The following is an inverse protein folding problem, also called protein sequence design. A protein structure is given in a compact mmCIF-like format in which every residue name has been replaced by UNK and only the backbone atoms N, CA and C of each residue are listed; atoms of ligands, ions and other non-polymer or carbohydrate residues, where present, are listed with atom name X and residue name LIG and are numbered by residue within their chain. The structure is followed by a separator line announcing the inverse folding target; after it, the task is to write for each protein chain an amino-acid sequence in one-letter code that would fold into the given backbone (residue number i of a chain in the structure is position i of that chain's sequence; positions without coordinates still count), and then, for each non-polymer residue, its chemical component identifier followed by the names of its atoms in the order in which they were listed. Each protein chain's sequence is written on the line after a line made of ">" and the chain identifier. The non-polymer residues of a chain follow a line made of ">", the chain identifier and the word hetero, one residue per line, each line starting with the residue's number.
data_IF_205476512820
#
_entry.id   IF_205476512820
#
_cell.length_a   1.000
_cell.length_b   1.000
_cell.length_c   1.000
_cell.angle_alpha   90.00
_cell.angle_beta   90.00
_cell.angle_gamma   90.00
#
_symmetry.space_group_name_H-M   'P 1'
#
loop_
_entity.id
_entity.type
_entity.pdbx_description
1 polymer ?
#
# COMPACT_ATOMS: atom_id res chain seq x y z
N UNK A 1 -16.00 62.24 -28.11
CA UNK A 1 -14.29 62.21 -27.79
C UNK A 1 -14.09 61.54 -26.09
N UNK A 2 -13.78 60.33 -26.39
CA UNK A 2 -13.91 59.49 -25.38
C UNK A 2 -12.59 59.33 -24.61
N UNK A 3 -12.50 60.36 -23.32
CA UNK A 3 -11.99 60.64 -22.57
C UNK A 3 -11.94 59.14 -21.51
N UNK A 4 -11.21 58.36 -21.86
CA UNK A 4 -10.77 57.09 -20.95
C UNK A 4 -10.27 57.50 -19.81
N UNK A 5 -10.44 57.90 -19.17
CA UNK A 5 -9.42 57.95 -17.84
C UNK A 5 -9.21 57.26 -17.13
N UNK A 6 -8.05 56.65 -17.46
CA UNK A 6 -7.45 55.52 -17.02
C UNK A 6 -8.07 55.14 -15.41
N UNK A 7 -8.24 53.79 -14.77
CA UNK A 7 -7.92 53.89 -13.20
C UNK A 7 -7.25 54.28 -12.60
N UNK A 8 -6.69 54.95 -11.70
CA UNK A 8 -5.50 55.45 -10.57
C UNK A 8 -4.91 54.70 -10.32
N UNK A 9 -3.47 54.78 -10.54
CA UNK A 9 -2.39 54.00 -10.25
C UNK A 9 -2.15 52.97 -9.15
N UNK A 10 -3.07 53.82 -7.84
CA UNK A 10 -3.16 53.27 -6.52
C UNK A 10 -4.06 51.99 -6.96
N UNK A 11 -5.24 51.99 -8.23
CA UNK A 11 -6.34 51.24 -8.00
C UNK A 11 -5.69 49.79 -8.83
N UNK A 12 -4.77 49.88 -9.65
CA UNK A 12 -4.11 49.11 -10.41
C UNK A 12 -3.44 48.44 -9.71
N UNK A 13 -2.26 48.81 -8.64
CA UNK A 13 -1.58 48.20 -7.40
C UNK A 13 -2.44 47.50 -6.65
N UNK A 14 -3.17 48.13 -5.86
CA UNK A 14 -4.35 47.14 -5.16
C UNK A 14 -4.81 46.24 -5.76
N UNK A 15 -4.86 45.93 -7.05
CA UNK A 15 -5.53 45.02 -7.76
C UNK A 15 -4.40 44.15 -7.94
N UNK A 16 -3.37 44.42 -8.48
CA UNK A 16 -2.40 43.95 -8.50
C UNK A 16 -2.36 42.88 -7.14
N UNK A 17 -2.02 43.21 -6.19
CA UNK A 17 -1.84 42.73 -5.05
C UNK A 17 -2.67 41.53 -4.48
N UNK A 18 -4.33 42.01 -4.90
CA UNK A 18 -5.22 41.11 -4.63
C UNK A 18 -5.23 39.50 -5.04
N UNK A 19 -5.30 40.06 -6.39
CA UNK A 19 -5.08 39.25 -7.72
C UNK A 19 -3.55 38.14 -7.45
N UNK A 20 -2.38 38.61 -6.87
CA UNK A 20 -1.17 37.83 -6.82
C UNK A 20 -2.11 37.30 -5.14
N UNK A 21 -1.83 37.88 -3.93
CA UNK A 21 -2.42 36.99 -3.10
C UNK A 21 -3.50 36.02 -3.11
N UNK A 22 -4.78 36.28 -4.42
CA UNK A 22 -5.62 35.24 -4.06
C UNK A 22 -4.78 34.21 -5.12
N UNK A 23 -3.80 34.37 -5.91
CA UNK A 23 -3.67 32.99 -6.81
C UNK A 23 -2.01 32.55 -5.55
N UNK A 24 -1.55 33.24 -4.96
CA UNK A 24 -0.76 32.31 -3.80
C UNK A 24 -1.56 31.32 -3.03
N UNK A 25 -2.33 32.35 -2.11
CA UNK A 25 -3.51 31.41 -1.45
C UNK A 25 -4.11 30.17 -2.08
N UNK A 26 -4.49 30.22 -3.43
CA UNK A 26 -4.87 29.53 -3.96
C UNK A 26 -4.43 27.80 -4.42
N UNK A 27 -2.94 28.25 -5.08
CA UNK A 27 -1.97 27.29 -4.87
C UNK A 27 -1.42 26.53 -3.79
N UNK A 28 -1.74 27.32 -2.42
CA UNK A 28 -1.03 26.70 -1.69
C UNK A 28 -2.34 25.79 -0.81
N UNK A 29 -3.59 26.00 -0.87
CA UNK A 29 -4.40 25.05 -0.80
C UNK A 29 -4.15 24.02 -2.11
N UNK A 30 -4.21 24.20 -3.41
CA UNK A 30 -3.97 23.26 -4.05
C UNK A 30 -3.16 21.88 -3.63
N UNK A 31 -1.93 22.56 -3.48
CA UNK A 31 -0.66 22.01 -3.00
C UNK A 31 -1.01 21.02 -1.73
N UNK A 32 -2.12 21.24 -0.92
CA UNK A 32 -1.97 20.98 0.58
C UNK A 32 -3.67 19.83 0.44
N UNK A 33 -4.19 19.90 -0.88
CA UNK A 33 -5.12 19.06 -1.53
C UNK A 33 -5.10 17.65 -1.71
N UNK A 34 -4.93 16.54 -0.91
CA UNK A 34 -4.86 15.68 -1.22
C UNK A 34 -6.20 14.87 -1.33
N UNK A 35 -6.86 14.34 -2.76
CA UNK A 35 -7.92 13.83 -3.06
C UNK A 35 -8.12 13.10 -1.98
N UNK A 36 -8.53 12.83 -1.17
CA UNK A 36 -8.97 11.55 -0.23
C UNK A 36 -9.29 10.38 -1.04
N UNK A 37 -8.27 9.42 -1.12
CA UNK A 37 -8.62 8.38 -1.95
C UNK A 37 -9.52 7.43 -0.92
N UNK A 38 -10.54 6.91 -2.09
CA UNK A 38 -11.76 6.08 -1.85
C UNK A 38 -11.15 4.23 -1.57
N UNK A 39 -11.93 4.93 0.13
CA UNK A 39 -11.33 3.43 0.70
C UNK A 39 -11.49 1.88 -0.01
N UNK A 40 -10.20 1.00 0.47
CA UNK A 40 -10.32 -0.50 -0.24
C UNK A 40 -11.29 -1.30 0.61
N UNK A 41 -12.16 -2.31 -0.20
CA UNK A 41 -12.34 -2.79 0.04
C UNK A 41 -11.35 -4.33 -0.15
N UNK A 42 -11.65 -4.59 1.43
CA UNK A 42 -10.62 -5.99 1.43
C UNK A 42 -11.71 -7.24 1.72
N UNK A 43 -11.85 -8.00 1.17
CA UNK A 43 -12.44 -9.53 1.21
C UNK A 43 -11.96 -9.83 2.07
N UNK A 44 -12.42 -10.73 3.32
CA UNK A 44 -11.93 -11.51 4.47
C UNK A 44 -11.92 -13.17 4.24
N UNK A 45 -10.68 -13.30 4.49
CA UNK A 45 -9.93 -14.70 4.16
C UNK A 45 -9.72 -14.96 5.52
N UNK A 46 -9.99 -16.63 5.75
CA UNK A 46 -9.55 -17.04 7.33
C UNK A 46 -7.87 -16.91 7.26
N UNK A 47 -7.82 -15.76 8.26
CA UNK A 47 -6.77 -15.03 9.20
C UNK A 47 -6.47 -15.57 10.98
N UNK A 48 -6.59 -16.75 11.49
CA UNK A 48 -6.79 -17.46 12.74
C UNK A 48 -5.61 -16.57 13.51
N UNK A 49 -4.46 -16.40 13.28
CA UNK A 49 -3.07 -15.57 13.38
C UNK A 49 -3.42 -14.06 12.86
N UNK A 50 -4.38 -13.62 12.77
CA UNK A 50 -4.02 -12.30 12.45
C UNK A 50 -3.51 -10.97 13.76
N UNK A 51 -4.21 -11.68 15.16
CA UNK A 51 -4.03 -11.14 16.22
C UNK A 51 -2.62 -11.22 16.95
N UNK A 52 -1.88 -12.51 16.11
CA UNK A 52 -0.67 -12.72 16.39
C UNK A 52 0.46 -11.16 16.65
N UNK A 53 1.25 -11.15 18.13
CA UNK A 53 2.23 -9.84 17.81
C UNK A 53 3.20 -9.58 16.60
N UNK A 54 3.41 -10.64 15.89
CA UNK A 54 4.26 -10.40 14.97
C UNK A 54 3.38 -9.69 13.84
N UNK A 55 2.12 -9.91 13.64
CA UNK A 55 1.54 -9.28 12.57
C UNK A 55 1.27 -7.74 13.07
N UNK A 56 0.93 -7.47 14.35
CA UNK A 56 0.99 -6.02 15.18
C UNK A 56 2.30 -5.57 14.56
N UNK A 57 3.25 -5.76 15.04
CA UNK A 57 4.63 -5.48 14.64
C UNK A 57 4.88 -4.96 13.16
N UNK A 58 4.57 -6.16 12.59
CA UNK A 58 4.70 -5.71 11.16
C UNK A 58 3.40 -4.75 10.56
N UNK A 59 2.53 -4.53 10.99
CA UNK A 59 1.53 -3.45 10.63
C UNK A 59 1.73 -2.07 11.37
N UNK A 60 2.47 -1.83 12.32
CA UNK A 60 3.00 -0.61 12.74
C UNK A 60 4.10 -0.09 12.04
N UNK A 61 4.95 -1.11 11.40
CA UNK A 61 6.19 -0.75 10.98
C UNK A 61 5.84 -0.98 9.00
N UNK A 62 4.59 -0.90 8.88
CA UNK A 62 4.09 -1.09 7.35
C UNK A 62 4.35 0.77 6.56
N UNK A 63 5.03 0.82 5.64
CA UNK A 63 5.34 2.07 5.06
C UNK A 63 4.13 2.54 4.67
N UNK A 64 4.13 4.46 4.57
CA UNK A 64 3.06 4.92 3.66
C UNK A 64 2.59 5.15 2.43
N UNK A 65 4.15 4.38 1.87
CA UNK A 65 4.21 3.69 0.48
C UNK A 65 4.83 2.38 -0.06
N UNK A 66 3.91 1.70 -1.32
CA UNK A 66 4.85 0.86 -1.20
C UNK A 66 5.12 1.06 -2.63
N UNK A 67 6.50 1.11 -3.75
CA UNK A 67 6.30 1.73 -4.92
C UNK A 67 5.92 3.14 -5.03
N UNK A 68 5.11 3.23 -5.71
CA UNK A 68 4.19 4.31 -6.86
C UNK A 68 2.75 4.15 -5.35
N UNK A 69 2.44 3.30 -4.56
CA UNK A 69 1.23 3.07 -4.45
C UNK A 69 1.25 3.50 -3.08
N UNK A 70 0.51 4.75 -2.69
CA UNK A 70 0.06 5.51 -1.40
C UNK A 70 -0.66 4.47 -0.66
N UNK A 71 -0.25 4.42 0.83
CA UNK A 71 -1.21 3.88 1.81
C UNK A 71 -2.66 4.39 1.49
N UNK A 72 -4.15 3.28 1.58
CA UNK A 72 -5.16 3.55 1.32
C UNK A 72 -5.74 2.56 2.90
N UNK A 73 -6.69 3.76 3.05
CA UNK A 73 -7.71 2.97 4.00
C UNK A 73 -8.64 2.24 2.98
N UNK A 74 -9.17 1.59 5.11
CA UNK A 74 -10.04 0.11 4.08
C UNK A 74 -11.06 0.32 4.36
N UNK A 75 -12.04 -0.23 3.81
CA UNK A 75 -13.77 0.15 4.18
C UNK A 75 -13.81 -0.62 5.58
N UNK A 76 -14.57 0.25 6.51
CA UNK A 76 -14.89 -0.72 8.02
C UNK A 76 -16.28 -1.32 7.65
N UNK A 77 -16.25 -2.17 8.87
CA UNK A 77 -14.96 -3.22 9.66
C UNK A 77 -13.76 -3.53 8.73
N UNK A 78 -12.81 -3.45 8.92
CA UNK A 78 -11.63 -4.10 8.15
C UNK A 78 -11.20 -5.43 8.78
N UNK A 79 -11.01 -6.45 8.08
CA UNK A 79 -10.77 -7.77 8.67
C UNK A 79 -9.10 -7.13 9.29
N UNK A 80 -8.89 -8.14 10.15
CA UNK A 80 -7.38 -8.01 10.90
C UNK A 80 -6.81 -8.07 10.19
N UNK A 81 -5.35 -7.91 10.74
CA UNK A 81 -4.12 -8.34 10.05
C UNK A 81 -3.78 -7.65 8.35
N UNK A 82 -4.95 -6.64 8.21
CA UNK A 82 -4.76 -6.45 6.60
C UNK A 82 -4.01 -4.80 6.25
N UNK A 83 -3.88 -4.92 5.14
CA UNK A 83 -3.20 -3.14 5.11
C UNK A 83 -3.65 -3.23 3.62
N UNK A 84 -3.72 -1.99 2.73
CA UNK A 84 -3.97 -1.96 1.47
C UNK A 84 -3.13 -0.40 1.02
N UNK A 85 -2.48 -0.57 -0.24
CA UNK A 85 -2.11 0.87 -1.23
C UNK A 85 -2.98 0.56 -2.03
N UNK A 86 -2.88 1.96 -2.84
CA UNK A 86 -3.86 2.00 -3.99
C UNK A 86 -3.48 2.99 -4.97
N UNK A 87 -2.80 3.08 -6.28
CA UNK A 87 -2.64 4.40 -6.98
C UNK A 87 -3.63 4.82 -8.15
N UNK A 88 -4.41 3.46 -8.75
CA UNK A 88 -5.52 3.80 -9.46
C UNK A 88 -6.46 2.71 -8.70
N UNK A 89 -7.19 1.79 -9.88
CA UNK A 89 -7.99 1.13 -9.73
C UNK A 89 -7.76 -0.18 -8.59
N UNK A 90 -6.96 -1.30 -8.93
CA UNK A 90 -6.92 -2.02 -8.01
C UNK A 90 -5.78 -2.13 -7.04
N UNK A 91 -6.06 -2.46 -5.95
CA UNK A 91 -5.21 -2.12 -4.74
C UNK A 91 -4.17 -3.23 -4.43
N UNK A 92 -2.94 -2.90 -4.30
CA UNK A 92 -1.98 -3.81 -3.43
C UNK A 92 -2.45 -4.59 -2.09
N UNK A 93 -2.91 -5.70 -1.81
CA UNK A 93 -3.53 -6.02 -0.78
C UNK A 93 -1.85 -6.75 0.42
N UNK A 94 -1.97 -6.45 1.72
CA UNK A 94 -1.45 -7.44 2.19
C UNK A 94 -2.58 -7.74 3.52
N UNK A 95 -1.90 -9.57 4.04
CA UNK A 95 -3.09 -9.82 4.80
C UNK A 95 -1.84 -10.59 5.67
N UNK A 96 -2.06 -10.53 6.98
CA UNK A 96 -0.93 -11.33 7.92
C UNK A 96 -1.81 -12.52 9.27
N UNK A 97 -0.95 -13.51 9.17
CA UNK A 97 -1.86 -14.41 9.92
C UNK A 97 -2.46 -15.57 9.48
N UNK A 98 -2.34 -15.41 7.98
CA UNK A 98 -3.19 -16.49 7.20
C UNK A 98 -2.90 -18.09 7.89
N UNK A 99 -3.76 -19.18 7.74
CA UNK A 99 -3.56 -20.63 6.93
C UNK A 99 -2.37 -20.73 6.26
N UNK A 100 -1.99 -22.16 6.31
CA UNK A 100 -0.53 -22.35 5.64
C UNK A 100 -0.96 -22.56 3.73
N UNK A 101 -0.64 -22.23 3.03
CA UNK A 101 -1.08 -22.30 1.19
C UNK A 101 -1.19 -23.76 0.89
N UNK A 102 -2.71 -24.25 0.80
CA UNK A 102 -3.01 -25.47 0.13
C UNK A 102 -1.43 -26.01 -1.09
N UNK A 103 -1.34 -24.90 -1.55
CA UNK A 103 -0.31 -25.67 -2.47
C UNK A 103 1.60 -25.33 -2.15
N UNK A 104 1.43 -25.14 -1.09
CA UNK A 104 2.98 -25.02 -0.55
C UNK A 104 3.17 -26.42 0.46
N UNK A 105 3.11 -27.20 -1.07
CA UNK A 105 4.06 -28.63 -0.26
C UNK A 105 5.35 -28.89 -0.74
N UNK A 106 5.72 -29.89 -0.06
CA UNK A 106 7.21 -29.92 -0.38
C UNK A 106 7.77 -29.88 -1.97
N UNK A 107 8.76 -29.10 -2.47
CA UNK A 107 9.18 -29.32 -3.60
C UNK A 107 8.33 -28.39 -4.13
N UNK A 108 7.70 -27.25 -3.51
CA UNK A 108 7.15 -25.78 -4.16
C UNK A 108 7.90 -25.33 -4.69
N UNK A 109 7.83 -24.50 -5.81
CA UNK A 109 8.99 -23.45 -5.27
C UNK A 109 9.28 -21.92 -4.85
N UNK A 110 10.13 -21.64 -4.62
CA UNK A 110 10.12 -20.83 -3.58
C UNK A 110 11.09 -19.66 -4.15
N UNK A 111 10.69 -18.08 -4.09
CA UNK A 111 11.72 -16.95 -4.12
C UNK A 111 12.01 -16.25 -2.93
N UNK A 112 13.12 -15.99 -3.06
CA UNK A 112 14.42 -15.24 -1.70
C UNK A 112 14.00 -13.50 -2.17
N UNK A 113 13.62 -13.15 -2.15
CA UNK A 113 13.46 -11.45 -1.83
C UNK A 113 13.37 -10.93 -0.79
N UNK A 114 14.83 -9.62 -0.81
CA UNK A 114 15.60 -9.12 0.80
C UNK A 114 15.52 -10.48 1.84
N UNK A 115 16.17 -11.37 1.89
CA UNK A 115 16.32 -12.50 2.94
C UNK A 115 14.89 -13.48 3.27
N UNK A 116 13.57 -12.65 2.88
CA UNK A 116 12.28 -13.34 2.76
C UNK A 116 12.42 -14.23 1.59
N UNK A 117 11.91 -15.28 2.47
CA UNK A 117 10.90 -16.52 1.30
C UNK A 117 10.19 -16.59 1.19
N UNK A 118 9.19 -16.49 -0.49
CA UNK A 118 8.53 -16.04 -0.82
C UNK A 118 7.54 -17.54 -1.91
N UNK A 119 6.39 -18.16 -1.15
CA UNK A 119 5.56 -19.06 -2.44
C UNK A 119 4.87 -18.34 -3.51
N UNK A 120 4.63 -18.06 -4.36
CA UNK A 120 3.93 -17.47 -5.80
C UNK A 120 2.53 -18.37 -5.46
N UNK A 121 1.43 -18.46 -5.61
CA UNK A 121 0.10 -18.29 -6.01
C UNK A 121 -0.53 -17.43 -6.96
N UNK A 122 -0.64 -18.31 -8.28
CA UNK A 122 -1.22 -17.13 -9.22
C UNK A 122 -2.68 -17.34 -9.38
N UNK A 123 -3.09 -16.40 -9.71
CA UNK A 123 -4.89 -16.36 -9.91
C UNK A 123 -5.14 -15.43 -10.85
N UNK A 124 -5.43 -16.13 -12.35
CA UNK A 124 -6.01 -15.20 -13.98
C UNK A 124 -4.45 -14.18 -13.47
N UNK A 125 -4.85 -12.92 -13.50
CA UNK A 125 -3.65 -12.04 -14.09
C UNK A 125 -3.37 -11.45 -12.41
N UNK A 126 -3.71 -11.43 -11.42
CA UNK A 126 -2.75 -11.61 -10.35
C UNK A 126 -1.89 -12.79 -9.48
N UNK A 127 -0.88 -11.89 -8.89
CA UNK A 127 -0.03 -12.78 -7.77
C UNK A 127 -0.22 -12.24 -6.67
N UNK A 128 -0.66 -13.95 -5.97
CA UNK A 128 -0.39 -13.28 -4.50
C UNK A 128 0.89 -14.40 -4.02
N UNK A 129 1.83 -13.59 -3.16
CA UNK A 129 3.04 -14.32 -2.38
C UNK A 129 3.10 -13.69 -0.92
N UNK A 130 3.47 -15.39 -1.14
CA UNK A 130 3.09 -16.05 0.95
C UNK A 130 4.37 -15.67 1.13
N UNK A 131 4.68 -15.10 2.58
CA UNK A 131 6.12 -15.45 3.36
C UNK A 131 5.97 -17.21 3.64
N UNK A 132 7.04 -17.74 3.68
CA UNK A 132 6.88 -19.22 4.04
C UNK A 132 7.96 -19.46 4.95
N UNK A 133 8.78 -18.11 5.32
CA UNK A 133 9.88 -18.64 6.61
C UNK A 133 9.79 -17.50 7.69
N UNK A 134 8.13 -17.32 8.00
CA UNK A 134 7.80 -16.35 8.76
C UNK A 134 7.18 -16.93 10.06
N UNK A 135 6.75 -16.47 11.16
CA UNK A 135 6.44 -17.09 12.10
C UNK A 135 4.78 -17.45 12.02
N UNK A 136 4.18 -16.47 11.05
CA UNK A 136 2.98 -16.68 10.89
C UNK A 136 3.08 -16.22 9.26
N UNK A 137 2.06 -16.50 8.47
CA UNK A 137 1.81 -16.63 6.90
C UNK A 137 1.18 -15.37 6.84
N UNK A 138 2.09 -14.64 5.92
CA UNK A 138 1.89 -13.07 5.19
C UNK A 138 1.83 -13.39 3.60
N UNK A 139 0.46 -12.79 3.20
CA UNK A 139 0.22 -12.38 1.98
C UNK A 139 0.08 -11.07 1.30
N UNK A 140 0.61 -11.06 0.60
CA UNK A 140 0.94 -9.77 -0.98
C UNK A 140 0.35 -10.12 -2.36
N UNK A 141 -0.61 -9.72 -1.95
CA UNK A 141 -1.48 -9.73 -3.36
C UNK A 141 -1.37 -8.40 -4.71
N UNK A 142 -0.86 -8.99 -5.66
CA UNK A 142 -0.39 -7.89 -6.33
C UNK A 142 -1.19 -7.32 -7.64
N UNK A 143 -1.60 -6.61 -8.18
CA UNK A 143 -2.67 -6.49 -9.94
C UNK A 143 -1.77 -7.32 -10.40
N UNK A 144 -2.17 -6.79 -12.07
CA UNK A 144 -1.50 -7.09 -13.03
C UNK A 144 -0.14 -5.76 -13.39
N UNK A 145 0.58 -5.50 -13.98
CA UNK A 145 1.77 -4.90 -14.31
C UNK A 145 2.77 -3.95 -12.89
N UNK A 146 2.22 -4.67 -11.64
CA UNK A 146 3.43 -3.97 -10.82
C UNK A 146 4.29 -4.52 -10.64
N UNK A 147 5.28 -4.08 -11.04
CA UNK A 147 6.48 -4.01 -10.66
C UNK A 147 7.31 -4.59 -9.51
N UNK A 148 8.63 -5.19 -9.51
CA UNK A 148 8.98 -6.25 -8.23
C UNK A 148 8.90 -5.22 -7.15
N UNK A 149 9.15 -3.52 -7.31
CA UNK A 149 9.32 -2.94 -6.06
C UNK A 149 8.66 -2.91 -4.77
N UNK A 150 7.19 -3.04 -4.77
CA UNK A 150 6.36 -3.40 -3.12
C UNK A 150 6.94 -4.86 -2.38
N UNK A 151 7.21 -5.67 -3.17
CA UNK A 151 7.69 -6.94 -2.72
C UNK A 151 9.06 -6.37 -1.89
N UNK A 152 9.79 -6.26 -2.71
CA UNK A 152 11.27 -5.96 -1.93
C UNK A 152 11.22 -5.09 -0.73
N UNK A 153 10.19 -3.55 -1.21
CA UNK A 153 10.04 -2.65 -0.04
C UNK A 153 9.34 -3.47 1.41
N UNK A 154 8.66 -4.58 1.00
CA UNK A 154 7.67 -5.00 1.91
C UNK A 154 8.82 -6.51 2.77
N UNK A 155 9.51 -6.75 2.02
CA UNK A 155 10.40 -7.67 2.73
C UNK A 155 11.26 -7.67 2.91
N UNK A 156 12.51 -6.37 2.91
CA UNK A 156 12.87 -5.52 4.15
C UNK A 156 12.32 -5.00 5.54
N UNK A 157 10.54 -4.83 5.59
CA UNK A 157 9.56 -4.78 6.60
C UNK A 157 9.31 -6.22 7.90
N UNK A 158 9.66 -7.05 6.84
CA UNK A 158 9.16 -8.42 7.18
C UNK A 158 10.47 -8.81 8.02
N UNK A 159 11.42 -8.40 7.03
CA UNK A 159 12.92 -9.16 7.84
C UNK A 159 13.21 -8.36 9.37
N UNK A 160 12.44 -7.20 9.57
CA UNK A 160 13.19 -6.48 10.50
C UNK A 160 11.61 -6.63 11.58
N UNK A 161 10.88 -6.88 10.98
CA UNK A 161 10.05 -6.86 11.97
C UNK A 161 9.11 -8.55 12.63
N UNK A 162 10.32 -9.45 11.60
CA UNK A 162 9.54 -10.43 12.25
C UNK A 162 10.29 -11.82 11.69
N UNK A 163 11.42 -13.04 13.00
CA UNK A 163 12.68 -13.65 12.66
C UNK A 163 12.55 -14.60 11.59
N UNK A 164 12.68 -14.72 10.87
CA UNK A 164 12.97 -16.21 10.43
C UNK A 164 13.11 -17.88 11.12
N UNK A 165 12.22 -17.95 10.50
CA UNK A 165 11.78 -19.87 11.30
C UNK A 165 11.89 -20.83 9.83
N UNK A 166 12.79 -22.23 10.28
CA UNK A 166 12.22 -23.04 9.07
C UNK A 166 11.09 -23.05 8.49
N UNK A 167 10.67 -23.02 7.02
CA UNK A 167 9.62 -23.96 6.36
C UNK A 167 9.01 -24.64 7.07
N UNK A 168 7.88 -24.76 6.36
CA UNK A 168 6.84 -25.80 7.17
C UNK A 168 5.84 -26.44 5.81
N UNK A 169 6.34 -26.82 4.63
CA UNK A 169 5.89 -26.74 3.53
C UNK A 169 4.75 -28.85 4.20
N UNK A 170 3.66 -28.60 3.39
CA UNK A 170 3.01 -30.14 3.32
C UNK A 170 4.17 -30.78 2.67
N UNK A 171 3.28 -32.72 3.08
CA UNK A 171 3.85 -33.41 2.44
C UNK A 171 3.28 -33.82 1.12
N UNK A 172 4.10 -34.12 -0.20
CA UNK A 172 3.65 -34.70 -0.79
C UNK A 172 2.19 -35.75 -1.35
N UNK A 173 1.15 -35.73 -1.53
CA UNK A 173 0.06 -36.55 -0.89
C UNK A 173 0.58 -37.60 -1.70
#
# INVERSE_FOLDING_TARGET
>A
MDNYEGPPRAVLIAALVIAVGAIGAVLAIAATRHPAQQPVAIAAVPAPQAGNPACRALLDALPQRLGDYPRAAAVQPAPAGTAAWRAQDEPVVLRCGLDRPADFVVGAPIQVVDRVQWFEVRQDDRSTWYTVDRPVYVALTLPPGVGPTPIQQLSEVIDRTMPAVPISPAPLG
#
